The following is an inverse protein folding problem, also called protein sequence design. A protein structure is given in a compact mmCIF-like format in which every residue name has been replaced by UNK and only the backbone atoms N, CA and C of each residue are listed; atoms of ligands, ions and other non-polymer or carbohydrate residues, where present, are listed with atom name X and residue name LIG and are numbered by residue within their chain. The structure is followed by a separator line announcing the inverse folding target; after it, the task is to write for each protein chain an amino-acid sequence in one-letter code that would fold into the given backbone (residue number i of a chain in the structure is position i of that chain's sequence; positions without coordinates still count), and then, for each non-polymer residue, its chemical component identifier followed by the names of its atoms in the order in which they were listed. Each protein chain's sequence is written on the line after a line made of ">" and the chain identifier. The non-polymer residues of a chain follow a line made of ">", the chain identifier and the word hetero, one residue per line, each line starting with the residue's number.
data_IF_350644418324
#
_entry.id   IF_350644418324
#
_cell.length_a   1.000
_cell.length_b   1.000
_cell.length_c   1.000
_cell.angle_alpha   90.00
_cell.angle_beta   90.00
_cell.angle_gamma   90.00
#
_symmetry.space_group_name_H-M   'P 1'
#
loop_
_entity.id
_entity.type
_entity.pdbx_description
1 polymer ?
#
# COMPACT_ATOMS: atom_id res chain seq x y z
N UNK A 1 2.46 16.25 -7.23
CA UNK A 1 1.32 17.28 -5.96
C UNK A 1 0.94 15.71 -4.91
N UNK A 2 0.87 15.73 -3.73
CA UNK A 2 0.73 14.55 -3.41
C UNK A 2 -0.96 14.52 -3.42
N UNK A 3 -2.04 13.29 -4.30
CA UNK A 3 -2.83 12.88 -4.32
C UNK A 3 -4.07 13.67 -3.26
N UNK A 4 -5.37 14.54 -3.21
CA UNK A 4 -6.49 15.05 -2.88
C UNK A 4 -7.11 13.50 -2.10
N UNK A 5 -6.85 12.76 -1.05
CA UNK A 5 -8.03 12.06 -0.50
C UNK A 5 -9.60 12.23 -1.31
N UNK A 6 -10.13 13.23 -1.32
CA UNK A 6 -11.66 13.61 -1.67
C UNK A 6 -11.64 12.93 -3.13
N UNK A 7 -10.39 12.81 -4.16
CA UNK A 7 -10.10 12.49 -5.48
C UNK A 7 -10.22 11.13 -5.56
N UNK A 8 -9.45 10.41 -4.38
CA UNK A 8 -9.17 8.76 -4.44
C UNK A 8 -10.19 7.83 -3.55
N UNK A 9 -10.36 8.76 -2.57
CA UNK A 9 -11.64 7.99 -1.83
C UNK A 9 -12.31 7.00 -2.23
N UNK A 10 -13.29 7.84 -3.68
CA UNK A 10 -14.57 7.50 -3.98
C UNK A 10 -14.13 6.26 -4.83
N UNK A 11 -13.48 6.36 -5.53
CA UNK A 11 -12.67 5.49 -6.90
C UNK A 11 -12.47 3.96 -6.22
N UNK A 12 -11.69 3.93 -4.67
CA UNK A 12 -11.51 3.29 -3.80
C UNK A 12 -12.68 2.46 -3.40
N UNK A 13 -13.88 2.99 -2.84
CA UNK A 13 -14.73 2.69 -2.17
C UNK A 13 -14.82 2.56 -0.59
N UNK A 14 -13.20 3.17 -0.11
CA UNK A 14 -13.05 3.31 1.27
C UNK A 14 -12.47 4.57 1.41
N UNK A 15 -13.40 4.87 2.25
CA UNK A 15 -13.07 6.26 3.47
C UNK A 15 -12.15 5.98 4.38
N UNK A 16 -11.27 6.29 4.52
CA UNK A 16 -9.89 6.72 5.51
C UNK A 16 -10.16 6.89 6.79
N UNK A 17 -9.81 6.54 7.98
CA UNK A 17 -10.47 7.18 9.13
C UNK A 17 -8.70 8.35 9.48
N UNK A 18 -8.16 8.37 9.04
CA UNK A 18 -6.92 9.38 8.93
C UNK A 18 -6.81 9.72 7.54
N UNK A 19 -7.37 10.80 7.04
CA UNK A 19 -6.45 10.80 5.57
C UNK A 19 -5.39 11.07 5.05
N UNK A 20 -4.60 11.23 6.02
CA UNK A 20 -3.18 11.13 6.02
C UNK A 20 -2.63 9.71 5.77
N UNK A 21 -2.83 8.69 5.69
CA UNK A 21 -2.91 7.56 5.52
C UNK A 21 -2.69 7.42 4.06
N UNK A 22 -3.50 7.51 3.30
CA UNK A 22 -4.02 7.50 1.81
C UNK A 22 -2.89 8.93 1.40
N UNK A 23 -2.49 10.14 1.78
CA UNK A 23 -1.76 11.29 1.27
C UNK A 23 -0.64 10.47 1.44
N UNK A 24 0.47 9.83 2.08
CA UNK A 24 1.29 9.01 2.77
C UNK A 24 1.68 7.86 1.51
N UNK A 25 0.53 7.28 1.44
CA UNK A 25 0.47 6.03 0.46
C UNK A 25 0.82 6.29 -1.16
N UNK A 26 -0.15 7.65 -1.39
CA UNK A 26 0.59 8.54 -2.15
C UNK A 26 1.75 9.10 -2.68
N UNK A 27 2.48 8.91 -1.84
CA UNK A 27 3.70 9.76 -1.95
C UNK A 27 5.06 9.19 -2.09
N UNK A 28 5.68 9.39 -3.56
CA UNK A 28 6.80 8.16 -3.47
C UNK A 28 7.87 8.77 -2.63
N UNK A 29 8.71 8.08 -2.98
CA UNK A 29 10.06 9.06 -2.16
C UNK A 29 11.17 9.90 -2.95
N UNK A 30 10.64 9.58 -4.15
CA UNK A 30 11.41 10.35 -5.63
C UNK A 30 10.86 12.03 -5.00
N UNK A 31 9.39 12.11 -5.23
CA UNK A 31 8.99 13.78 -4.75
C UNK A 31 9.16 14.28 -3.67
N UNK A 32 9.52 13.33 -2.45
CA UNK A 32 9.99 14.01 -1.11
C UNK A 32 11.68 14.62 -1.22
N UNK A 33 12.44 13.61 -2.17
CA UNK A 33 14.02 14.03 -1.71
C UNK A 33 14.00 15.49 -3.00
N UNK A 34 12.93 15.36 -4.05
CA UNK A 34 13.09 16.43 -5.28
C UNK A 34 12.93 18.13 -4.39
N UNK A 35 11.48 18.27 -4.06
CA UNK A 35 11.07 18.90 -3.13
C UNK A 35 11.40 18.85 -1.34
N UNK A 36 12.53 19.66 -1.30
CA UNK A 36 12.22 19.86 -0.36
C UNK A 36 12.20 21.07 -0.20
N UNK A 37 10.38 21.28 0.54
CA UNK A 37 10.35 22.21 1.53
C UNK A 37 9.48 21.54 3.01
N UNK A 38 9.33 22.73 4.06
CA UNK A 38 9.02 22.23 5.46
C UNK A 38 7.80 21.14 5.10
N UNK A 39 7.44 21.14 4.19
CA UNK A 39 5.61 20.19 4.01
C UNK A 39 6.48 18.69 3.61
N UNK A 40 7.34 18.65 2.88
CA UNK A 40 7.68 17.49 2.72
C UNK A 40 8.50 16.81 3.24
N UNK A 41 9.35 17.80 4.01
CA UNK A 41 10.18 17.19 5.48
C UNK A 41 9.83 16.77 6.33
N UNK A 42 8.56 16.67 6.47
CA UNK A 42 7.25 16.40 7.78
C UNK A 42 6.40 15.51 7.18
N UNK A 43 6.23 15.21 5.36
CA UNK A 43 5.65 13.98 5.20
C UNK A 43 6.91 12.46 5.00
N UNK A 44 5.88 11.48 5.05
CA UNK A 44 6.31 10.42 5.38
C UNK A 44 6.07 9.86 3.99
N UNK A 45 6.95 9.35 3.19
CA UNK A 45 6.71 8.36 2.08
C UNK A 45 6.30 6.95 2.07
N UNK A 46 6.03 6.66 1.47
CA UNK A 46 5.30 5.00 0.64
C UNK A 46 6.26 4.12 1.59
N UNK A 47 7.19 4.01 1.35
CA UNK A 47 8.14 2.57 1.32
C UNK A 47 7.90 1.77 2.03
N UNK A 48 7.14 2.42 3.71
CA UNK A 48 7.21 1.70 4.88
C UNK A 48 5.77 0.64 4.40
N UNK A 49 4.85 1.61 4.21
CA UNK A 49 3.60 1.31 3.65
C UNK A 49 3.63 -0.36 2.21
N UNK A 50 4.66 -0.04 1.12
CA UNK A 50 4.65 -1.11 0.17
C UNK A 50 5.31 -2.03 1.05
N UNK A 51 6.17 -2.05 1.95
CA UNK A 51 6.70 -3.33 2.72
C UNK A 51 5.74 -3.41 3.60
N UNK A 52 4.93 -3.41 3.99
CA UNK A 52 3.81 -4.08 4.82
C UNK A 52 2.87 -4.68 3.73
N UNK A 53 2.72 -3.87 2.80
CA UNK A 53 1.64 -3.86 1.67
C UNK A 53 1.87 -5.13 0.78
N UNK A 54 2.94 -5.55 0.78
CA UNK A 54 3.80 -6.98 -0.03
C UNK A 54 3.49 -8.18 1.08
N UNK A 55 3.60 -8.17 2.30
CA UNK A 55 3.62 -8.84 3.26
C UNK A 55 2.16 -8.86 3.77
N UNK A 56 1.51 -8.30 3.45
CA UNK A 56 -0.27 -8.46 3.54
C UNK A 56 -0.70 -8.78 2.31
N UNK A 57 -0.02 -8.62 1.79
CA UNK A 57 -0.67 -9.53 0.08
C UNK A 57 0.06 -10.95 -0.04
N UNK A 58 0.99 -10.94 0.20
CA UNK A 58 1.35 -12.14 0.34
C UNK A 58 0.89 -13.04 1.01
N UNK A 59 0.73 -12.88 1.93
CA UNK A 59 -0.39 -13.57 2.76
C UNK A 59 -1.23 -13.93 3.01
N UNK A 60 -2.45 -12.50 2.27
CA UNK A 60 -3.70 -12.67 1.98
C UNK A 60 -4.05 -13.70 0.09
N UNK A 61 -3.02 -13.99 -0.72
CA UNK A 61 -2.35 -14.76 -1.90
C UNK A 61 -2.58 -16.10 -1.63
N UNK A 62 -2.09 -16.39 -0.14
CA UNK A 62 -1.36 -17.48 0.19
C UNK A 62 -2.79 -18.28 0.49
N UNK A 63 -3.08 -17.65 1.62
CA UNK A 63 -4.27 -18.35 2.15
C UNK A 63 -5.53 -18.65 0.85
N UNK A 64 -5.49 -17.46 0.08
CA UNK A 64 -6.56 -18.12 -0.80
C UNK A 64 -5.96 -19.10 -1.68
N UNK A 65 -5.03 -19.43 -2.19
CA UNK A 65 -3.97 -21.07 -2.79
C UNK A 65 -4.17 -21.68 -1.86
N UNK A 66 -4.05 -21.52 -0.50
CA UNK A 66 -4.49 -23.12 0.43
C UNK A 66 -5.90 -23.12 0.49
N UNK A 67 -6.87 -22.33 0.79
CA UNK A 67 -8.24 -22.37 0.68
C UNK A 67 -8.76 -23.19 -0.48
N UNK A 68 -7.87 -22.75 -1.46
CA UNK A 68 -8.83 -23.27 -3.33
C UNK A 68 -7.92 -24.56 -3.41
N UNK A 69 -6.92 -24.82 -3.19
CA UNK A 69 -6.03 -25.91 -3.46
C UNK A 69 -5.53 -27.09 -2.64
N UNK A 70 -6.78 -27.58 -1.34
CA UNK A 70 -6.26 -28.15 -0.09
C UNK A 70 -5.35 -29.11 -0.16
N UNK A 71 -5.23 -29.56 -1.61
CA UNK A 71 -4.27 -31.29 -1.79
C UNK A 71 -3.29 -31.04 -1.75
N UNK A 72 -2.84 -29.53 -2.46
CA UNK A 72 -1.37 -29.39 -3.05
C UNK A 72 -0.22 -29.32 -2.36
N UNK A 73 0.44 -29.91 -2.33
CA UNK A 73 1.40 -30.11 -1.49
C UNK A 73 2.68 -28.28 -1.47
N UNK A 74 3.08 -27.67 -0.16
CA UNK A 74 3.48 -26.42 -0.60
C UNK A 74 4.69 -26.06 -1.36
N UNK A 75 5.17 -26.52 -1.95
CA UNK A 75 5.88 -26.88 -2.78
C UNK A 75 5.23 -26.28 -4.19
N UNK A 76 4.18 -26.49 -4.46
CA UNK A 76 3.04 -26.37 -6.03
C UNK A 76 1.94 -24.76 -5.49
N UNK A 77 2.23 -24.56 -4.22
CA UNK A 77 1.55 -23.09 -4.10
C UNK A 77 2.57 -21.83 -4.56
N UNK A 78 3.67 -22.01 -4.26
CA UNK A 78 5.02 -21.22 -4.44
C UNK A 78 4.80 -20.84 -6.06
N UNK A 79 4.38 -21.40 -7.05
CA UNK A 79 4.82 -21.71 -8.53
C UNK A 79 3.64 -20.80 -9.47
#
# INVERSE_FOLDING_TARGET
>A
MPAEPAQIEPVLGYRFANPELLRRALTHSSWVHETPDEVSATLRHNEQFEFLGDAVLGFCVSDALVAKFPEWPEGSLHR
#
